data_IF_663108151842
#
_entry.id   IF_663108151842
#
_cell.length_a   1.000
_cell.length_b   1.000
_cell.length_c   1.000
_cell.angle_alpha   90.00
_cell.angle_beta   90.00
_cell.angle_gamma   90.00
#
_symmetry.space_group_name_H-M   'P 1'
#
loop_
_entity.id
_entity.type
_entity.pdbx_description
1 polymer ?
#
# COMPACT_ATOMS: atom_id res chain seq x y z
N UNK A 1 -9.44 8.75 -12.60
CA UNK A 1 -8.69 9.11 -11.26
C UNK A 1 -8.78 8.84 -10.10
N UNK A 2 -7.79 9.45 -9.74
CA UNK A 2 -7.48 8.89 -7.92
C UNK A 2 -8.36 9.72 -7.00
N UNK A 3 -9.27 9.77 -6.16
CA UNK A 3 -9.34 9.61 -5.30
C UNK A 3 -9.09 10.11 -4.13
N UNK A 4 -8.42 9.12 -3.85
CA UNK A 4 -7.25 9.15 -2.65
C UNK A 4 -5.73 9.49 -2.92
N UNK A 5 -4.91 9.83 -2.00
CA UNK A 5 -3.46 10.29 -2.46
C UNK A 5 -2.55 8.61 -2.35
N UNK A 6 -2.90 8.06 -1.07
CA UNK A 6 -2.53 7.02 -0.64
C UNK A 6 -3.23 5.78 -0.11
N UNK A 7 -3.40 4.61 -0.59
CA UNK A 7 -3.72 3.73 -0.02
C UNK A 7 -2.92 2.34 0.32
N UNK A 8 -3.49 1.79 1.73
CA UNK A 8 -2.76 0.84 2.12
C UNK A 8 -3.37 -0.68 1.77
N UNK A 9 -2.59 -1.59 1.47
CA UNK A 9 -2.96 -3.22 1.47
C UNK A 9 -2.04 -4.07 2.74
N UNK A 10 -3.07 -4.26 3.22
CA UNK A 10 -2.57 -4.81 4.58
C UNK A 10 -1.92 -3.61 5.41
N UNK A 11 -2.77 -3.62 7.30
CA UNK A 11 -2.36 -3.16 7.99
C UNK A 11 -1.92 -3.49 9.30
N UNK A 12 -1.15 -4.53 9.29
CA UNK A 12 -0.28 -5.62 9.61
C UNK A 12 1.07 -4.38 11.24
N UNK A 13 1.53 -4.72 11.76
CA UNK A 13 2.30 -3.58 12.57
C UNK A 13 3.08 -3.11 12.33
N UNK A 14 3.76 -3.24 11.24
CA UNK A 14 4.27 -2.15 10.03
C UNK A 14 3.08 -1.28 9.53
N UNK A 15 2.17 -2.01 8.89
CA UNK A 15 1.59 -0.68 8.23
C UNK A 15 0.73 -0.26 8.56
N UNK A 16 0.29 -0.62 9.93
CA UNK A 16 -0.56 0.35 11.10
C UNK A 16 0.50 1.56 11.45
N UNK A 17 1.52 0.84 11.93
CA UNK A 17 2.34 2.57 11.96
C UNK A 17 2.24 2.99 11.15
N UNK A 18 2.72 3.04 9.66
CA UNK A 18 2.57 3.31 8.30
C UNK A 18 1.08 4.46 8.66
N UNK A 19 0.46 3.75 8.65
CA UNK A 19 -0.89 4.29 8.19
C UNK A 19 -1.13 5.47 9.34
N UNK A 20 -0.85 5.25 10.35
CA UNK A 20 -0.54 6.79 11.54
C UNK A 20 -0.04 7.64 11.42
N UNK A 21 1.15 7.45 10.55
CA UNK A 21 2.25 8.39 10.22
C UNK A 21 1.92 9.07 9.03
N UNK A 22 1.03 8.47 8.37
CA UNK A 22 0.77 9.08 7.05
C UNK A 22 -0.63 10.11 7.10
N UNK A 23 -1.73 9.62 8.16
CA UNK A 23 -2.48 10.69 8.55
C UNK A 23 -2.24 12.11 9.71
N UNK A 24 -0.79 11.82 10.03
CA UNK A 24 -0.72 12.73 10.88
C UNK A 24 -0.19 14.06 9.50
N UNK A 25 0.75 13.29 8.41
CA UNK A 25 1.05 14.44 7.72
C UNK A 25 0.22 14.74 6.47
N UNK A 26 -0.69 14.12 6.11
CA UNK A 26 -1.93 14.14 5.15
C UNK A 26 -2.94 13.84 6.03
N UNK A 27 -4.44 14.57 5.19
CA UNK A 27 -5.21 14.58 5.46
C UNK A 27 -5.52 13.25 5.36
N UNK A 28 -6.39 12.45 6.33
CA UNK A 28 -7.02 11.76 6.77
C UNK A 28 -8.00 10.63 5.94
N UNK A 29 -8.83 12.02 5.20
CA UNK A 29 -9.50 11.86 3.98
C UNK A 29 -8.94 11.73 2.72
N UNK A 30 -7.54 12.07 2.57
CA UNK A 30 -7.03 11.41 1.51
C UNK A 30 -6.50 9.86 1.60
N UNK A 31 -6.22 9.06 2.50
CA UNK A 31 -6.12 7.83 2.83
C UNK A 31 -7.44 6.64 2.68
N UNK A 32 -6.40 5.58 2.15
CA UNK A 32 -7.67 4.51 2.48
C UNK A 32 -6.56 3.65 2.47
N UNK A 33 -7.33 2.81 3.61
CA UNK A 33 -6.55 1.55 4.15
C UNK A 33 -7.71 0.15 3.58
N UNK A 34 -7.02 -0.73 3.10
CA UNK A 34 -8.11 -2.62 3.96
C UNK A 34 -7.18 -3.82 4.59
N UNK A 35 -7.44 -4.40 4.89
CA UNK A 35 -6.39 -5.16 5.89
C UNK A 35 -7.70 -6.77 5.57
N UNK A 36 -7.17 -7.91 5.61
CA UNK A 36 -7.78 -9.13 5.32
C UNK A 36 -8.48 -9.59 6.33
N UNK A 37 -8.14 -8.92 7.72
CA UNK A 37 -9.06 -8.70 8.66
C UNK A 37 -9.68 -7.10 9.11
N UNK A 38 -11.38 -7.39 8.25
CA UNK A 38 -11.92 -6.28 8.27
C UNK A 38 -12.17 -4.94 9.29
N UNK A 39 -12.29 -5.85 10.54
CA UNK A 39 -12.53 -5.32 11.83
C UNK A 39 -11.05 -4.43 12.24
N UNK A 40 -9.90 -5.02 11.87
CA UNK A 40 -8.82 -4.48 12.35
C UNK A 40 -8.83 -2.67 11.30
N UNK A 41 -8.77 -3.22 9.93
CA UNK A 41 -9.11 -1.75 9.15
C UNK A 41 -10.00 -0.71 9.95
N UNK A 42 -11.21 -0.94 9.99
CA UNK A 42 -12.27 -0.28 10.62
C UNK A 42 -11.79 0.67 12.28
N UNK A 43 -10.85 -0.09 12.43
CA UNK A 43 -10.66 -0.20 14.14
C UNK A 43 -10.00 1.12 14.22
N UNK A 44 -8.86 0.74 12.83
CA UNK A 44 -7.55 1.78 12.57
C UNK A 44 -8.36 3.01 11.89
N UNK A 45 -9.02 2.61 11.14
CA UNK A 45 -9.77 3.69 10.16
C UNK A 45 -10.42 4.69 11.47
N UNK A 46 -11.20 4.52 12.29
CA UNK A 46 -11.88 4.77 13.41
C UNK A 46 -10.66 5.80 14.57
N UNK A 47 -9.55 5.13 14.62
CA UNK A 47 -8.86 5.59 15.35
C UNK A 47 -7.79 7.11 14.67
N UNK A 48 -7.49 6.78 13.32
CA UNK A 48 -7.18 8.30 12.67
C UNK A 48 -8.02 8.91 11.53
N UNK A 49 -9.04 8.66 11.59
CA UNK A 49 -10.27 9.58 10.58
C UNK A 49 -10.19 8.88 9.56
N UNK A 50 -8.89 8.10 8.82
CA UNK A 50 -9.31 7.77 7.70
C UNK A 50 -10.45 6.75 7.05
N UNK A 51 -10.63 6.42 5.76
CA UNK A 51 -11.69 5.41 5.08
C UNK A 51 -10.69 4.23 4.71
N UNK A 52 -12.02 3.21 4.51
CA UNK A 52 -11.62 1.78 4.64
C UNK A 52 -12.46 1.11 3.06
N UNK A 53 -11.90 0.77 2.52
CA UNK A 53 -11.93 -0.12 1.26
C UNK A 53 -12.25 -1.11 1.49
N UNK A 54 -13.60 -1.41 0.04
CA UNK A 54 -13.98 -3.24 0.26
C UNK A 54 -13.30 -4.65 -0.12
N UNK A 55 -12.45 -3.73 -0.86
CA UNK A 55 -11.29 -4.99 -1.88
C UNK A 55 -10.22 -3.98 -2.06
N UNK A 56 -9.37 -4.90 -1.90
CA UNK A 56 -7.22 -4.27 -2.49
C UNK A 56 -7.45 -4.10 -3.92
N UNK A 57 -8.29 -4.61 -4.78
CA UNK A 57 -8.29 -3.57 -6.13
C UNK A 57 -9.41 -2.28 -5.57
N UNK A 58 -9.72 -2.10 -4.92
CA UNK A 58 -10.60 -0.51 -4.84
C UNK A 58 -9.22 0.49 -4.51
N UNK A 59 -8.69 0.02 -3.48
CA UNK A 59 -7.22 0.07 -2.92
C UNK A 59 -6.77 0.97 -4.24
N UNK A 60 -5.94 0.21 -5.55
CA UNK A 60 -5.50 0.25 -6.47
C UNK A 60 -6.41 1.77 -7.79
N UNK A 61 -7.64 1.32 -7.83
CA UNK A 61 -8.20 2.24 -8.72
C UNK A 61 -8.45 3.57 -7.78
N UNK A 62 -8.81 3.29 -6.02
CA UNK A 62 -8.77 4.74 -6.19
C UNK A 62 -7.43 5.56 -5.50
N UNK A 63 -6.71 5.17 -5.18
CA UNK A 63 -5.81 5.63 -4.81
C UNK A 63 -4.07 5.34 -6.05
N UNK A 64 -3.67 6.67 -5.81
CA UNK A 64 -1.95 7.25 -6.46
C UNK A 64 -0.81 6.32 -6.26
N UNK A 65 -0.56 6.36 -4.56
CA UNK A 65 0.64 5.60 -4.06
C UNK A 65 0.12 4.22 -3.59
N UNK A 66 0.16 2.83 -4.13
CA UNK A 66 -0.52 2.06 -3.15
C UNK A 66 0.92 0.94 -2.10
N UNK A 67 0.92 1.19 -1.09
CA UNK A 67 1.17 0.69 -0.19
C UNK A 67 0.89 -0.82 0.38
N UNK A 68 2.30 -1.63 -0.21
CA UNK A 68 1.94 -3.15 0.16
C UNK A 68 2.19 -3.59 1.10
N UNK A 69 1.74 -3.29 2.26
CA UNK A 69 1.86 -4.01 3.57
C UNK A 69 1.41 -5.19 4.00
N UNK A 70 1.75 -5.97 3.38
CA UNK A 70 1.49 -7.65 3.76
C UNK A 70 2.63 -8.27 4.00
N UNK A 71 2.66 -9.29 4.04
CA UNK A 71 3.79 -10.25 5.04
C UNK A 71 4.31 -11.41 3.52
N UNK A 72 5.48 -11.15 3.30
CA UNK A 72 6.15 -11.37 1.96
C UNK A 72 5.26 -12.87 1.17
N UNK A 73 5.12 -13.79 2.36
CA UNK A 73 4.66 -14.83 1.55
C UNK A 73 3.22 -14.36 0.99
N UNK A 74 2.39 -13.31 1.44
CA UNK A 74 1.19 -13.29 1.09
C UNK A 74 1.21 -12.26 0.04
N UNK A 75 2.32 -11.30 -0.23
CA UNK A 75 2.53 -10.00 -1.39
C UNK A 75 2.18 -11.18 -2.64
N UNK A 76 3.02 -12.48 -3.34
CA UNK A 76 2.20 -12.79 -4.49
C UNK A 76 0.83 -12.99 -4.83
N UNK A 77 0.41 -12.91 -3.90
CA UNK A 77 -1.16 -13.54 -4.36
C UNK A 77 -1.50 -12.18 -4.38
N UNK A 78 -1.74 -11.32 -3.60
CA UNK A 78 -1.96 -10.07 -3.49
C UNK A 78 -1.70 -8.85 -5.04
N UNK A 79 -0.09 -9.35 -5.06
CA UNK A 79 -0.08 -8.36 -6.75
C UNK A 79 -0.25 -9.22 -7.49
N UNK A 80 -1.04 -10.91 -7.95
CA UNK A 80 -1.86 -11.28 -8.70
C UNK A 80 -3.25 -10.99 -8.80
N UNK A 81 -3.84 -10.09 -7.71
CA UNK A 81 -5.14 -9.70 -7.72
C UNK A 81 -5.18 -8.63 -7.57
N UNK A 82 -4.70 -7.92 -7.67
CA UNK A 82 -4.51 -6.28 -8.24
C UNK A 82 -3.83 -6.00 -9.06
N UNK A 83 -3.46 -7.21 -10.07
CA UNK A 83 -2.67 -6.70 -11.44
C UNK A 83 -3.98 -6.61 -12.71
N UNK A 84 -5.30 -6.61 -12.96
CA UNK A 84 -5.79 -6.66 -13.98
C UNK A 84 -6.55 -4.86 -13.63
N UNK A 85 -6.77 -4.41 -11.93
CA UNK A 85 -6.62 -3.38 -12.11
C UNK A 85 -5.78 -1.99 -12.19
N UNK A 86 -4.18 -2.44 -11.96
CA UNK A 86 -3.08 -2.02 -12.37
C UNK A 86 -3.30 -1.40 -13.97
N UNK A 87 -3.16 -2.63 -14.41
CA UNK A 87 -3.28 -3.16 -15.95
C UNK A 87 -4.58 -1.69 -16.24
N UNK A 88 -5.64 -1.88 -15.80
CA UNK A 88 -6.54 -1.13 -16.41
C UNK A 88 -6.56 0.76 -16.06
N UNK A 89 -5.70 0.46 -14.65
CA UNK A 89 -5.62 2.17 -14.58
C UNK A 89 -4.74 2.78 -15.37
N UNK A 90 -3.38 2.19 -15.92
CA UNK A 90 -2.23 2.12 -16.35
C UNK A 90 -2.74 2.51 -17.95
N UNK A 91 -3.43 1.47 -18.25
CA UNK A 91 -4.31 1.97 -19.87
C UNK A 91 -4.52 3.01 -19.96
N UNK A 92 -5.97 3.67 -18.73
CA UNK A 92 -6.40 4.52 -19.19
C UNK A 92 -5.38 5.76 -18.49
N UNK A 93 -3.67 5.72 -18.25
CA UNK A 93 -3.29 6.79 -18.16
C UNK A 93 -2.94 7.23 -17.16
N UNK A 94 -3.71 7.15 -15.72
CA UNK A 94 -3.41 7.46 -14.76
C UNK A 94 -2.25 6.80 -14.10
N UNK A 95 -1.38 7.48 -13.30
CA UNK A 95 0.19 7.21 -12.57
C UNK A 95 -0.33 6.21 -11.19
N UNK A 96 0.30 5.27 -11.33
CA UNK A 96 -0.26 4.23 -10.17
C UNK A 96 1.40 3.90 -9.34
N UNK A 97 1.90 4.03 -8.34
CA UNK A 97 2.99 3.26 -7.89
C UNK A 97 2.60 2.93 -6.73
N UNK A 98 3.71 1.55 -7.10
CA UNK A 98 3.50 0.64 -5.74
C UNK A 98 4.71 0.46 -4.90
N UNK A 99 4.27 0.75 -3.73
CA UNK A 99 5.43 0.35 -2.72
C UNK A 99 5.33 -0.97 -1.90
N UNK A 100 6.60 -1.17 -1.99
CA UNK A 100 6.80 -2.53 -0.72
C UNK A 100 7.06 -2.58 0.40
N UNK A 101 6.99 -2.68 1.17
CA UNK A 101 7.71 -3.02 2.40
C UNK A 101 7.86 -3.89 2.85
N UNK A 102 7.70 -5.43 2.01
CA UNK A 102 8.29 -6.79 2.00
C UNK A 102 9.59 -7.18 1.89
N UNK A 103 10.07 -7.37 3.37
CA UNK A 103 11.69 -8.09 3.33
C UNK A 103 11.84 -9.28 2.46
N UNK A 104 12.92 -9.41 1.74
CA UNK A 104 13.78 -10.18 0.90
C UNK A 104 12.35 -10.22 -0.58
N UNK A 105 11.46 -9.31 -0.37
CA UNK A 105 10.97 -9.53 -2.25
C UNK A 105 11.91 -8.28 -2.84
N UNK A 106 12.34 -8.61 -4.06
CA UNK A 106 12.43 -8.10 -4.56
C UNK A 106 11.71 -6.87 -5.85
N UNK A 107 11.75 -6.18 -6.60
CA UNK A 107 11.35 -5.21 -7.18
C UNK A 107 10.92 -6.29 -8.58
N UNK A 108 11.71 -7.25 -9.40
CA UNK A 108 12.03 -7.73 -10.37
C UNK A 108 11.05 -9.00 -10.11
N UNK A 109 10.84 -9.26 -9.13
CA UNK A 109 9.99 -10.62 -8.59
C UNK A 109 8.74 -9.89 -8.54
N UNK A 110 8.14 -8.75 -8.28
CA UNK A 110 7.22 -8.22 -7.63
C UNK A 110 6.45 -7.98 -9.58
N UNK A 111 7.29 -7.46 -10.24
CA UNK A 111 7.03 -7.47 -11.74
C UNK A 111 6.65 -8.88 -12.40
N UNK A 112 7.03 -9.49 -12.05
CA UNK A 112 6.67 -11.23 -12.22
C UNK A 112 5.26 -11.67 -11.69
N UNK A 113 4.92 -11.43 -10.43
CA UNK A 113 3.54 -12.00 -10.16
C UNK A 113 2.80 -10.97 -10.95
N UNK A 114 2.89 -9.75 -10.91
CA UNK A 114 2.04 -8.54 -11.51
C UNK A 114 1.83 -9.52 -13.08
N UNK A 115 3.01 -9.25 -13.86
CA UNK A 115 2.73 -9.55 -15.15
C UNK A 115 3.09 -8.54 -16.05
N UNK A 116 3.11 -7.59 -15.52
CA UNK A 116 3.23 -5.86 -16.14
C UNK A 116 4.68 -5.65 -16.13
N UNK A 117 4.92 -4.98 -17.60
CA UNK A 117 6.46 -3.97 -17.52
C UNK A 117 5.84 -2.88 -17.50
N UNK A 118 7.07 -1.94 -17.09
CA UNK A 118 7.12 -0.18 -16.43
C UNK A 118 6.31 -0.04 -15.51
N UNK A 119 5.73 -0.93 -14.30
CA UNK A 119 4.62 -0.45 -13.53
C UNK A 119 5.77 0.17 -12.39
N UNK A 120 5.87 1.65 -12.02
CA UNK A 120 6.60 1.93 -10.73
C UNK A 120 6.40 1.05 -9.37
N UNK A 121 7.82 0.65 -9.01
CA UNK A 121 7.49 0.08 -8.20
C UNK A 121 8.89 0.40 -6.90
N UNK A 122 8.44 0.55 -5.62
CA UNK A 122 9.26 1.01 -4.84
C UNK A 122 9.58 0.22 -3.38
N UNK A 123 10.46 -0.46 -3.15
CA UNK A 123 11.10 -1.07 -2.27
C UNK A 123 11.31 -0.26 -1.15
N UNK A 124 10.87 0.09 -0.12
CA UNK A 124 11.20 0.40 1.51
C UNK A 124 11.32 -0.53 2.37
N UNK A 125 12.06 -0.43 3.28
CA UNK A 125 12.66 -1.06 4.22
C UNK A 125 12.31 -0.46 5.60
N UNK A 126 10.96 -0.39 6.49
CA UNK A 126 11.15 0.41 7.36
C UNK A 126 11.72 0.06 8.55
N UNK A 127 12.46 0.71 9.06
CA UNK A 127 13.71 0.37 10.06
C UNK A 127 12.45 0.63 11.76
N UNK A 128 12.91 -0.24 12.42
CA UNK A 128 12.54 -0.18 14.02
C UNK A 128 12.11 1.16 14.18
N UNK A 129 11.31 1.55 15.17
CA UNK A 129 11.46 2.84 15.93
C UNK A 129 12.86 2.95 16.87
N UNK A 130 13.59 2.48 17.12
CA UNK A 130 14.39 3.08 17.56
C UNK A 130 15.49 3.75 16.41
N UNK A 131 15.49 2.28 14.85
CA UNK A 131 16.60 2.68 14.16
C UNK A 131 15.60 4.16 13.49
N UNK A 132 14.67 4.22 13.26
CA UNK A 132 13.70 5.74 12.64
C UNK A 132 14.33 6.60 13.50
N UNK A 133 14.59 6.19 14.46
CA UNK A 133 15.38 8.38 15.22
C UNK A 133 16.54 8.57 14.61
N UNK A 134 17.28 7.74 14.33
CA UNK A 134 18.90 7.67 13.77
C UNK A 134 19.09 7.59 12.44
N UNK A 135 18.22 6.73 11.44
CA UNK A 135 17.81 6.56 10.06
C UNK A 135 17.30 7.31 9.34
N UNK A 136 17.00 8.52 10.08
CA UNK A 136 16.31 9.28 8.76
C UNK A 136 17.01 9.65 7.59
N UNK A 137 17.89 9.65 7.43
CA UNK A 137 19.13 9.63 6.26
C UNK A 137 18.57 9.11 5.18
N UNK A 138 17.61 8.03 5.29
CA UNK A 138 17.57 7.31 4.16
C UNK A 138 17.76 7.67 2.67
#
# INVERSE_FOLDING_TARGET
MSNYTIGFIGTGNMGGALVQAACKGIDPKQVLITNHTEEKARRLAEQVGCDVAKSNTEVVRQCRFIMLGVKPQVLPGVLREIAPAVKDCMAAGEEKVLVSMAAGVTTESMEQHLGLDHVPLIRIMPNTPASIGKGMTL
#
